data_IF_285612505882
#
_entry.id   IF_285612505882
#
_cell.length_a   1.000
_cell.length_b   1.000
_cell.length_c   1.000
_cell.angle_alpha   90.00
_cell.angle_beta   90.00
_cell.angle_gamma   90.00
#
_symmetry.space_group_name_H-M   'P 1'
#
loop_
_entity.id
_entity.type
_entity.pdbx_description
1 polymer ?
#
# COMPACT_ATOMS: atom_id res chain seq x y z
N UNK A 1 -26.78 2.99 19.71
CA UNK A 1 -25.82 5.22 19.78
C UNK A 1 -24.52 4.69 20.29
N UNK A 2 -24.41 4.66 21.25
CA UNK A 2 -22.80 5.17 21.86
C UNK A 2 -21.73 3.67 20.68
N UNK A 3 -21.89 2.50 20.72
CA UNK A 3 -20.76 1.64 19.71
C UNK A 3 -20.43 2.59 18.53
N UNK A 4 -21.83 3.22 17.78
CA UNK A 4 -21.23 3.48 16.67
C UNK A 4 -20.53 4.87 16.07
N UNK A 5 -21.06 5.86 17.64
CA UNK A 5 -19.95 7.15 17.87
C UNK A 5 -18.62 6.70 18.08
N UNK A 6 -18.37 5.53 18.63
CA UNK A 6 -16.66 5.01 18.89
C UNK A 6 -16.24 4.46 17.83
N UNK A 7 -17.09 3.78 16.98
CA UNK A 7 -16.34 3.23 15.50
C UNK A 7 -15.69 4.44 14.80
N UNK A 8 -16.57 5.08 14.48
CA UNK A 8 -16.37 6.36 13.49
C UNK A 8 -15.08 7.09 14.01
N UNK A 9 -14.82 7.46 15.35
CA UNK A 9 -13.51 8.41 15.88
C UNK A 9 -12.27 7.00 16.12
N UNK A 10 -12.30 5.75 15.74
CA UNK A 10 -11.39 4.99 15.14
C UNK A 10 -11.21 4.73 14.10
N UNK A 11 -12.06 5.14 12.70
CA UNK A 11 -11.89 4.96 11.58
C UNK A 11 -11.16 7.00 11.07
N UNK A 12 -11.51 7.24 11.73
CA UNK A 12 -11.28 9.40 11.15
C UNK A 12 -9.41 8.96 11.80
N UNK A 13 -8.95 8.36 12.94
CA UNK A 13 -7.80 8.01 13.61
C UNK A 13 -6.75 7.37 12.83
N UNK A 14 -7.21 6.08 12.14
CA UNK A 14 -6.69 5.24 11.53
C UNK A 14 -6.48 5.87 10.30
N UNK A 15 -7.82 6.61 9.43
CA UNK A 15 -7.03 7.71 8.30
C UNK A 15 -6.13 8.64 8.33
N UNK A 16 -6.05 9.04 9.85
CA UNK A 16 -5.23 9.63 9.56
C UNK A 16 -3.58 9.24 10.04
N UNK A 17 -3.34 8.45 10.47
CA UNK A 17 -2.00 7.45 10.86
C UNK A 17 -1.86 7.09 9.33
N UNK A 18 -2.61 6.47 8.62
CA UNK A 18 -2.40 6.04 7.44
C UNK A 18 -1.75 6.47 6.83
N UNK A 19 -2.59 7.83 6.54
CA UNK A 19 -1.85 9.46 5.85
C UNK A 19 -0.52 9.73 6.30
N UNK A 20 -0.24 10.10 7.25
CA UNK A 20 0.99 10.17 8.11
C UNK A 20 1.83 9.34 7.39
N UNK A 21 1.52 7.76 8.28
CA UNK A 21 2.52 6.51 7.70
C UNK A 21 2.79 6.50 6.22
N UNK A 22 1.57 6.71 5.30
CA UNK A 22 2.51 6.46 3.53
C UNK A 22 2.89 7.60 3.73
N UNK A 23 3.20 8.98 3.88
CA UNK A 23 3.95 10.12 3.44
C UNK A 23 5.44 9.92 4.04
N UNK A 24 5.56 9.42 5.50
CA UNK A 24 6.67 8.56 6.13
C UNK A 24 7.35 7.48 4.59
N UNK A 25 6.43 6.13 4.23
CA UNK A 25 6.61 5.27 3.91
C UNK A 25 7.26 5.52 2.01
N UNK A 26 6.35 6.44 1.55
CA UNK A 26 6.55 6.88 0.36
C UNK A 26 8.08 7.77 0.62
N UNK A 27 7.81 8.82 1.24
CA UNK A 27 9.78 9.43 1.53
C UNK A 27 10.39 8.20 1.66
N UNK A 28 10.60 7.76 2.26
CA UNK A 28 11.78 6.34 2.42
C UNK A 28 11.87 5.82 1.59
N UNK A 29 10.73 4.83 0.38
CA UNK A 29 10.85 4.10 -0.58
C UNK A 29 11.40 5.15 -1.77
N UNK A 30 10.83 6.75 -1.85
CA UNK A 30 11.57 7.18 -2.96
C UNK A 30 13.42 7.60 -2.70
N UNK A 31 13.88 7.74 -1.38
CA UNK A 31 14.77 7.84 -0.99
C UNK A 31 16.03 6.09 -1.59
N UNK A 32 15.11 5.31 -1.12
CA UNK A 32 16.22 3.84 -1.57
C UNK A 32 15.90 4.11 -3.32
N UNK A 33 14.43 4.34 -3.87
CA UNK A 33 15.05 4.16 -5.05
C UNK A 33 15.57 5.21 -6.16
N UNK A 34 15.93 6.27 -5.57
CA UNK A 34 16.99 7.54 -5.71
C UNK A 34 17.92 7.40 -5.47
N UNK A 35 18.28 6.80 -3.96
CA UNK A 35 19.77 7.07 -3.39
C UNK A 35 20.47 5.52 -3.50
N UNK A 36 20.09 4.27 -3.83
CA UNK A 36 20.87 3.69 -4.43
C UNK A 36 21.45 3.67 -5.70
N UNK A 37 22.94 3.97 -5.65
CA UNK A 37 23.79 4.03 -7.07
C UNK A 37 23.04 2.24 -7.96
N UNK A 38 22.17 2.59 -8.25
CA UNK A 38 21.35 1.26 -9.48
C UNK A 38 22.57 0.82 -10.57
N UNK A 39 23.67 -0.08 -10.59
CA UNK A 39 24.09 -0.43 -11.79
C UNK A 39 22.68 -1.28 -12.71
N UNK A 40 22.80 -0.17 -13.41
CA UNK A 40 21.51 -0.36 -14.05
C UNK A 40 22.20 -1.68 -15.22
N UNK A 41 23.70 -2.12 -15.20
CA UNK A 41 24.00 -3.30 -16.42
C UNK A 41 24.08 -4.44 -15.74
N UNK A 42 23.51 -4.68 -14.32
CA UNK A 42 23.69 -5.94 -13.27
C UNK A 42 22.30 -6.04 -12.84
N UNK A 43 20.76 -5.43 -13.40
CA UNK A 43 19.64 -5.76 -13.07
C UNK A 43 19.15 -6.80 -13.97
N UNK A 44 19.19 -8.20 -13.48
CA UNK A 44 17.86 -9.17 -14.18
C UNK A 44 16.60 -8.48 -14.63
N UNK A 45 16.04 -9.22 -15.24
CA UNK A 45 14.15 -8.66 -16.21
C UNK A 45 13.65 -8.77 -14.84
N UNK A 46 13.55 -9.84 -14.10
CA UNK A 46 12.83 -10.34 -13.01
C UNK A 46 12.93 -9.59 -11.92
N UNK A 47 14.25 -8.81 -11.68
CA UNK A 47 14.32 -7.74 -10.76
C UNK A 47 13.97 -6.00 -11.05
N UNK A 48 13.25 -5.99 -12.38
CA UNK A 48 12.96 -5.11 -12.94
C UNK A 48 11.08 -4.67 -12.55
N UNK A 49 10.89 -5.90 -13.02
CA UNK A 49 9.59 -6.82 -12.30
C UNK A 49 9.02 -6.55 -10.64
N UNK A 50 10.05 -6.54 -10.11
CA UNK A 50 10.51 -6.57 -8.43
C UNK A 50 10.09 -5.01 -8.16
N UNK A 51 10.96 -4.65 -8.79
CA UNK A 51 10.91 -3.11 -8.62
C UNK A 51 9.85 -2.18 -9.41
N UNK A 52 9.11 -2.57 -10.30
CA UNK A 52 7.96 -1.78 -10.44
C UNK A 52 6.69 -2.18 -9.79
N UNK A 53 6.65 -3.67 -8.87
CA UNK A 53 5.27 -4.02 -8.29
C UNK A 53 6.53 -3.48 -6.75
N UNK A 54 6.98 -3.43 -6.46
CA UNK A 54 7.59 -2.81 -4.96
C UNK A 54 9.30 -2.02 -5.47
N UNK A 55 9.55 -0.96 -5.44
CA UNK A 55 8.82 -0.46 -4.38
C UNK A 55 7.53 0.82 -5.27
N UNK A 56 7.74 0.69 -6.70
CA UNK A 56 7.04 1.75 -7.41
C UNK A 56 5.26 1.62 -7.12
N UNK A 57 4.57 -0.10 -7.65
CA UNK A 57 3.40 -0.19 -7.17
C UNK A 57 2.92 0.30 -6.02
N UNK A 58 3.47 0.10 -5.07
CA UNK A 58 3.19 0.39 -3.51
C UNK A 58 3.09 1.74 -3.35
N UNK A 59 4.21 2.49 -3.82
CA UNK A 59 3.99 4.20 -3.73
C UNK A 59 3.02 4.67 -4.57
N UNK A 60 2.50 3.94 -6.13
CA UNK A 60 1.34 4.13 -6.79
C UNK A 60 0.27 4.18 -5.74
N UNK A 61 -0.18 2.64 -5.11
CA UNK A 61 -0.93 2.70 -4.91
C UNK A 61 -1.08 3.36 -3.73
N UNK A 62 -0.49 4.16 -2.49
CA UNK A 62 -0.57 4.71 -1.42
C UNK A 62 -0.94 5.89 -1.91
N UNK A 63 -0.17 6.77 -3.03
CA UNK A 63 -0.99 7.99 -3.67
C UNK A 63 -2.10 8.13 -4.57
N UNK A 64 -2.83 6.84 -4.78
CA UNK A 64 -4.20 6.75 -4.98
C UNK A 64 -5.11 6.52 -3.72
N UNK A 65 -4.73 5.96 -2.98
CA UNK A 65 -5.42 5.75 -1.77
C UNK A 65 -5.55 7.29 -0.90
N UNK A 66 -5.06 8.51 -1.05
CA UNK A 66 -5.24 9.52 -0.52
C UNK A 66 -6.79 10.14 -0.86
N UNK A 67 -6.89 9.78 -2.29
CA UNK A 67 -8.43 10.41 -2.99
C UNK A 67 -9.39 9.60 -2.77
N UNK A 68 -8.81 7.94 -3.03
CA UNK A 68 -9.81 6.85 -3.07
C UNK A 68 -9.13 5.50 -2.49
N UNK A 69 -9.15 5.63 -1.27
CA UNK A 69 -9.03 4.77 -0.25
C UNK A 69 -8.95 3.12 -0.43
N UNK A 70 -9.93 2.68 -1.40
CA UNK A 70 -10.58 1.55 -1.41
C UNK A 70 -9.60 0.81 -2.38
N UNK A 71 -9.65 1.91 -3.74
CA UNK A 71 -8.71 1.36 -4.64
C UNK A 71 -7.37 1.36 -4.69
N UNK A 72 -6.79 2.58 -3.67
CA UNK A 72 -5.22 3.15 -4.05
C UNK A 72 -5.08 1.48 -2.59
N UNK A 73 -5.61 1.31 -1.66
CA UNK A 73 -5.42 0.25 -0.61
C UNK A 73 -5.34 -0.76 -1.37
N UNK A 74 -5.98 -1.63 -2.51
CA UNK A 74 -6.09 -2.61 -3.13
C UNK A 74 -5.03 -2.71 -4.07
N UNK A 75 -4.58 -1.67 -4.91
CA UNK A 75 -3.42 -1.62 -5.75
C UNK A 75 -2.11 -1.94 -4.53
N UNK A 76 -2.59 -1.16 -3.56
CA UNK A 76 -0.82 -1.40 -2.94
C UNK A 76 -0.79 -2.99 -2.47
N UNK A 77 -1.62 -3.60 -1.76
CA UNK A 77 -1.53 -5.12 -1.57
C UNK A 77 -1.33 -5.95 -2.65
N UNK A 78 -1.87 -5.46 -3.93
CA UNK A 78 -1.77 -5.78 -4.97
C UNK A 78 -0.69 -6.34 -5.75
N UNK A 79 0.21 -5.02 -5.61
CA UNK A 79 1.62 -4.51 -6.18
C UNK A 79 2.69 -5.28 -4.60
N UNK A 80 2.12 -5.06 -3.39
CA UNK A 80 2.91 -6.25 -2.97
C UNK A 80 2.68 -7.44 -2.81
N UNK A 81 1.87 -8.27 -2.74
CA UNK A 81 1.42 -9.65 -3.55
C UNK A 81 2.34 -9.96 -4.52
N UNK A 82 2.38 -9.13 -5.47
CA UNK A 82 2.54 -9.60 -7.31
C UNK A 82 4.28 -9.29 -6.87
N UNK A 83 4.67 -8.84 -6.10
CA UNK A 83 6.77 -8.80 -5.75
C UNK A 83 6.37 -9.93 -5.13
N UNK A 84 6.39 -10.35 -4.42
CA UNK A 84 6.26 -11.94 -3.53
C UNK A 84 6.22 -12.99 -4.29
N UNK A 85 5.32 -12.79 -5.19
CA UNK A 85 5.06 -13.75 -6.25
C UNK A 85 6.03 -13.49 -7.50
N UNK A 86 6.41 -12.66 -8.18
CA UNK A 86 8.08 -12.79 -8.83
C UNK A 86 9.32 -13.05 -7.57
N UNK A 87 9.22 -12.43 -6.98
CA UNK A 87 10.78 -12.82 -6.25
C UNK A 87 10.72 -14.40 -5.79
N UNK A 88 9.61 -14.87 -5.17
CA UNK A 88 9.53 -16.48 -5.16
C UNK A 88 9.34 -17.31 -5.91
N UNK A 89 8.93 -16.84 -7.50
CA UNK A 89 8.98 -17.81 -8.76
C UNK A 89 10.47 -18.26 -9.31
N UNK A 90 11.83 -16.62 -8.83
CA UNK A 90 12.79 -16.34 -9.34
C UNK A 90 13.95 -17.19 -8.40
N UNK A 91 13.62 -16.77 -7.17
CA UNK A 91 14.79 -17.06 -6.08
C UNK A 91 14.32 -18.39 -5.01
N UNK A 92 13.28 -18.83 -5.31
CA UNK A 92 12.41 -20.35 -4.52
C UNK A 92 12.34 -19.98 -3.36
N UNK A 93 12.06 -18.87 -2.65
CA UNK A 93 12.32 -18.18 -0.99
C UNK A 93 11.51 -17.02 -1.15
N UNK A 94 11.10 -16.48 -0.28
CA UNK A 94 10.24 -15.16 -0.10
C UNK A 94 11.41 -14.35 0.49
N UNK A 95 11.53 -12.78 -0.20
CA UNK A 95 12.41 -12.09 0.37
C UNK A 95 12.16 -12.34 2.04
N UNK A 96 13.43 -12.12 2.79
CA UNK A 96 13.09 -12.21 3.82
C UNK A 96 13.31 -10.55 4.66
N UNK A 97 12.68 -10.50 5.49
CA UNK A 97 12.42 -9.11 6.11
C UNK A 97 11.07 -8.67 6.14
N UNK A 98 10.42 -8.08 7.35
CA UNK A 98 9.23 -7.50 7.37
C UNK A 98 9.23 -6.18 7.12
N UNK A 99 10.07 -5.70 6.48
CA UNK A 99 9.95 -4.11 6.30
C UNK A 99 9.45 -3.54 5.09
N UNK A 100 9.12 -4.88 3.78
CA UNK A 100 8.01 -4.62 2.40
C UNK A 100 7.28 -4.50 3.29
N UNK A 101 6.37 -5.06 4.39
CA UNK A 101 5.04 -5.01 4.76
C UNK A 101 4.89 -3.99 5.45
N UNK A 102 5.87 -3.72 6.00
CA UNK A 102 5.94 -2.40 7.39
C UNK A 102 5.50 -1.22 6.33
N UNK A 103 6.18 -1.52 4.94
CA UNK A 103 6.55 0.00 4.23
C UNK A 103 4.68 -0.14 3.45
N UNK A 104 4.25 -1.16 3.09
CA UNK A 104 3.06 -1.24 2.74
C UNK A 104 1.68 -1.07 3.84
N UNK A 105 1.68 -0.96 5.00
CA UNK A 105 0.85 -1.04 6.40
C UNK A 105 0.20 0.07 6.16
N UNK A 106 0.12 1.13 5.64
CA UNK A 106 -0.48 2.34 5.40
C UNK A 106 -1.43 2.74 4.40
N UNK A 107 -1.39 1.38 3.15
CA UNK A 107 -1.88 0.96 2.28
C UNK A 107 -3.24 -0.13 2.40
N UNK A 108 -2.49 -0.83 3.55
CA UNK A 108 -3.53 -1.79 4.15
C UNK A 108 -4.81 -1.37 5.28
N UNK A 109 -4.19 -0.45 6.17
CA UNK A 109 -4.92 0.43 6.70
C UNK A 109 -5.93 1.17 5.69
N UNK A 110 -5.71 1.98 5.03
CA UNK A 110 -6.22 2.56 3.78
C UNK A 110 -7.26 1.49 3.16
N UNK A 111 -6.93 0.77 2.70
CA UNK A 111 -8.12 -0.26 2.18
C UNK A 111 -9.32 -0.81 3.30
N UNK A 112 -9.00 -0.99 4.54
CA UNK A 112 -9.57 -1.54 5.72
C UNK A 112 -10.80 -0.09 5.63
N UNK A 113 -9.76 0.55 5.77
CA UNK A 113 -11.16 2.16 6.34
C UNK A 113 -11.73 2.52 4.88
N UNK A 114 -11.10 2.18 3.96
CA UNK A 114 -12.42 2.22 2.73
C UNK A 114 -13.61 1.48 2.87
N UNK A 115 -13.28 0.39 2.44
CA UNK A 115 -13.92 -1.04 2.34
C UNK A 115 -15.18 -0.74 3.62
N UNK A 116 -14.84 -0.16 4.93
CA UNK A 116 -15.64 -0.02 5.87
C UNK A 116 -16.37 1.34 6.09
N UNK A 117 -15.96 2.52 4.91
CA UNK A 117 -16.96 3.32 4.65
C UNK A 117 -17.88 3.60 3.41
N UNK A 118 -17.65 2.63 2.54
CA UNK A 118 -18.22 2.34 1.25
C UNK A 118 -19.49 1.42 1.51
N UNK A 119 -19.41 0.33 2.82
CA UNK A 119 -20.82 -0.38 3.22
C UNK A 119 -21.37 0.73 4.17
N UNK A 120 -21.31 2.04 3.84
CA UNK A 120 -22.17 3.15 4.68
C UNK A 120 -22.94 3.98 3.66
N UNK A 121 -22.61 3.74 2.61
CA UNK A 121 -23.76 4.57 1.44
C UNK A 121 -24.05 3.45 0.34
N UNK A 122 -25.27 2.39 0.30
CA UNK A 122 -25.54 1.96 -0.47
C UNK A 122 -27.22 2.51 -0.50
N UNK A 123 -28.04 3.42 0.35
CA UNK A 123 -29.25 4.01 0.78
C UNK A 123 -29.40 5.21 0.64
N UNK A 124 -29.14 5.97 -0.72
CA UNK A 124 -28.76 7.57 -0.71
C UNK A 124 -29.39 7.27 -2.51
N UNK A 125 -28.68 6.44 -2.96
CA UNK A 125 -29.34 6.75 -4.97
C UNK A 125 -30.64 6.34 -5.43
N UNK A 126 -31.42 5.92 -4.31
CA UNK A 126 -32.87 5.36 -4.56
C UNK A 126 -33.76 6.57 -4.23
N UNK A 127 -33.77 7.91 -4.76
CA UNK A 127 -34.27 9.04 -5.38
C UNK A 127 -34.51 10.03 -6.34
#
# INVERSE_FOLDING_TARGET
MVKQQKQNRLVVMLRWLARAGSLVSVFFLLLFLFGEEMVISKISFVEWIGLLFFPIGVTVGMLLAWRWETLGGAVTVLSLLAFYGVMYSDRGYFPEGIWFMLFALPGLVFLYCGLRSSKTLPTLRAV
#
